data_IF_362735638390
#
_entry.id   IF_362735638390
#
_cell.length_a   1.000
_cell.length_b   1.000
_cell.length_c   1.000
_cell.angle_alpha   90.00
_cell.angle_beta   90.00
_cell.angle_gamma   90.00
#
_symmetry.space_group_name_H-M   'P 1'
#
loop_
_entity.id
_entity.type
_entity.pdbx_description
1 polymer ?
#
# COMPACT_ATOMS: atom_id res chain seq x y z
N UNK A 1 6.09 -53.02 -5.31
CA UNK A 1 7.11 -52.08 -3.94
C UNK A 1 7.51 -50.90 -4.81
N UNK A 2 8.28 -50.64 -5.84
CA UNK A 2 8.78 -49.61 -6.42
C UNK A 2 7.55 -48.80 -7.33
N UNK A 3 6.72 -49.02 -8.04
CA UNK A 3 5.60 -48.31 -8.13
C UNK A 3 4.95 -47.49 -7.08
N UNK A 4 4.76 -48.25 -6.32
CA UNK A 4 4.05 -47.40 -5.02
C UNK A 4 4.82 -46.41 -4.51
N UNK A 5 6.13 -46.75 -4.20
CA UNK A 5 7.35 -45.59 -3.88
C UNK A 5 6.96 -44.57 -4.40
N UNK A 6 7.87 -44.54 -6.48
CA UNK A 6 7.76 -43.64 -7.40
C UNK A 6 5.69 -42.78 -7.10
N UNK A 7 4.55 -43.30 -6.96
CA UNK A 7 3.77 -42.72 -7.07
C UNK A 7 3.73 -42.30 -5.85
N UNK A 8 4.03 -42.54 -4.70
CA UNK A 8 4.11 -41.58 -3.21
C UNK A 8 5.10 -40.39 -3.35
N UNK A 9 6.16 -40.55 -3.66
CA UNK A 9 7.06 -39.55 -4.31
C UNK A 9 6.36 -38.63 -5.25
N UNK A 10 5.82 -38.75 -6.12
CA UNK A 10 5.14 -37.82 -7.12
C UNK A 10 3.82 -37.32 -6.90
N UNK A 11 2.97 -37.80 -5.59
CA UNK A 11 1.97 -37.02 -4.78
C UNK A 11 2.84 -36.63 -3.59
N UNK A 12 3.44 -36.41 -3.15
CA UNK A 12 4.30 -35.65 -2.37
C UNK A 12 4.58 -34.29 -2.97
N UNK A 13 5.56 -34.35 -4.20
CA UNK A 13 6.02 -33.17 -5.22
C UNK A 13 4.83 -32.62 -5.04
N UNK A 14 3.89 -33.20 -5.81
CA UNK A 14 2.70 -32.05 -6.60
C UNK A 14 2.04 -31.45 -5.23
N UNK A 15 1.91 -32.21 -3.74
CA UNK A 15 1.19 -31.63 -3.06
C UNK A 15 1.90 -30.33 -2.46
N UNK A 16 3.29 -30.44 -2.75
CA UNK A 16 4.51 -29.21 -1.37
C UNK A 16 4.16 -28.00 -3.21
N UNK A 17 4.01 -28.21 -4.28
CA UNK A 17 4.14 -27.65 -5.40
C UNK A 17 2.58 -26.83 -5.63
N UNK A 18 1.47 -27.63 -5.43
CA UNK A 18 -0.14 -26.85 -5.01
C UNK A 18 0.09 -26.08 -3.91
N UNK A 19 0.69 -26.53 -2.63
CA UNK A 19 0.53 -25.39 -1.44
C UNK A 19 1.54 -24.25 -1.71
N UNK A 20 2.53 -24.43 -2.30
CA UNK A 20 3.31 -23.20 -2.49
C UNK A 20 2.92 -22.70 -3.82
N UNK A 21 2.44 -23.04 -4.70
CA UNK A 21 1.39 -21.73 -5.59
C UNK A 21 0.46 -21.19 -4.78
N UNK A 22 0.02 -21.46 -3.87
CA UNK A 22 -1.54 -21.34 -3.39
C UNK A 22 -0.89 -20.12 -2.51
N UNK A 23 0.28 -20.59 -1.52
CA UNK A 23 1.11 -19.45 -0.98
C UNK A 23 1.10 -18.20 -1.56
N UNK A 24 2.08 -18.61 -2.68
CA UNK A 24 2.70 -17.12 -3.43
C UNK A 24 1.64 -16.39 -3.81
N UNK A 25 0.29 -17.10 -4.35
CA UNK A 25 -1.04 -16.62 -5.11
C UNK A 25 -1.18 -15.15 -4.14
N UNK A 26 -1.57 -16.12 -2.71
CA UNK A 26 -1.62 -15.19 -1.78
C UNK A 26 -1.09 -14.20 -1.40
N UNK A 27 -0.12 -14.13 -1.34
CA UNK A 27 0.37 -12.56 -1.12
C UNK A 27 0.55 -11.88 -2.32
N UNK A 28 0.13 -11.85 -3.53
CA UNK A 28 0.23 -11.19 -4.90
C UNK A 28 -1.29 -10.97 -4.81
N UNK A 29 -2.21 -11.36 -4.08
CA UNK A 29 -3.53 -10.90 -4.18
C UNK A 29 -4.37 -9.87 -2.96
N UNK A 30 -3.71 -9.92 -2.21
CA UNK A 30 -3.32 -9.21 -1.25
C UNK A 30 -3.56 -7.54 -1.09
N UNK A 31 -2.98 -7.14 -2.29
CA UNK A 31 -2.53 -5.78 -2.48
C UNK A 31 -3.11 -5.34 -3.93
N UNK A 32 -2.95 -6.67 -4.81
CA UNK A 32 -2.85 -6.19 -6.41
C UNK A 32 -4.51 -5.87 -6.53
N UNK A 33 -4.88 -5.37 -7.32
CA UNK A 33 -6.20 -5.34 -8.12
C UNK A 33 -6.27 -6.26 -9.13
N UNK A 34 -7.83 -6.98 -9.39
CA UNK A 34 -7.76 -7.68 -10.91
C UNK A 34 -7.55 -7.24 -11.54
N UNK A 35 -7.89 -5.59 -11.76
CA UNK A 35 -7.45 -4.94 -13.10
C UNK A 35 -7.25 -3.74 -12.65
N UNK A 36 -6.10 -3.10 -13.09
CA UNK A 36 -5.58 -1.73 -13.26
C UNK A 36 -5.81 -0.79 -14.14
N UNK A 37 -5.98 0.46 -14.17
CA UNK A 37 -6.67 1.39 -14.92
C UNK A 37 -5.39 2.81 -14.92
N UNK A 38 -4.23 2.57 -15.84
CA UNK A 38 -3.60 3.67 -15.77
C UNK A 38 -3.75 4.72 -16.60
N UNK A 39 -3.18 5.83 -16.51
CA UNK A 39 -3.10 6.66 -18.16
C UNK A 39 -1.85 6.42 -18.72
N UNK A 40 -2.07 6.50 -20.14
CA UNK A 40 -1.50 6.50 -21.36
C UNK A 40 0.31 7.45 -21.31
N UNK A 41 -0.61 8.71 -20.19
CA UNK A 41 0.04 10.02 -20.65
C UNK A 41 0.10 10.72 -19.28
N UNK A 42 1.20 11.11 -18.36
CA UNK A 42 1.44 11.32 -17.68
C UNK A 42 1.49 10.46 -16.12
N UNK A 43 1.50 10.90 -15.01
CA UNK A 43 1.61 10.32 -13.48
C UNK A 43 0.05 9.98 -13.18
N UNK A 44 -0.77 10.77 -13.16
CA UNK A 44 -2.63 10.85 -12.76
C UNK A 44 -3.13 11.17 -13.93
N UNK A 45 -4.57 10.51 -13.63
CA UNK A 45 -5.59 11.18 -14.45
C UNK A 45 -6.49 11.66 -13.69
N UNK A 46 -7.39 12.65 -14.25
CA UNK A 46 -8.37 13.17 -13.56
C UNK A 46 -9.56 12.74 -12.83
N UNK A 47 -10.15 12.97 -11.50
CA UNK A 47 -10.67 11.77 -11.04
C UNK A 47 -12.02 11.53 -11.96
N UNK A 48 -12.50 13.05 -12.36
CA UNK A 48 -13.77 13.42 -13.26
C UNK A 48 -13.90 12.65 -14.57
N UNK A 49 -12.54 11.79 -14.71
CA UNK A 49 -12.49 11.50 -16.19
C UNK A 49 -13.26 10.76 -16.93
N UNK A 50 -14.18 11.03 -18.23
CA UNK A 50 -15.57 10.72 -18.56
C UNK A 50 -15.06 8.97 -18.91
N UNK A 51 -13.81 8.21 -18.86
CA UNK A 51 -13.87 7.04 -19.40
C UNK A 51 -13.95 6.40 -18.17
N UNK A 52 -13.01 6.94 -16.60
CA UNK A 52 -13.08 6.47 -15.64
C UNK A 52 -14.10 6.27 -15.31
N UNK A 53 -15.44 6.95 -15.29
CA UNK A 53 -16.87 7.10 -14.48
C UNK A 53 -17.34 5.99 -15.62
N UNK A 54 -17.26 6.03 -16.73
CA UNK A 54 -18.04 5.15 -17.55
C UNK A 54 -17.33 3.50 -17.17
N UNK A 55 -16.26 3.35 -16.52
CA UNK A 55 -15.67 2.39 -16.09
C UNK A 55 -16.54 2.29 -14.53
N UNK A 56 -17.06 2.62 -13.74
CA UNK A 56 -16.98 3.00 -12.66
C UNK A 56 -18.41 2.20 -12.95
N UNK A 57 -19.25 2.70 -13.74
CA UNK A 57 -20.72 2.17 -14.37
C UNK A 57 -21.18 1.09 -14.53
N UNK A 58 -19.83 0.17 -14.91
CA UNK A 58 -20.00 -1.35 -15.66
C UNK A 58 -20.77 -1.80 -14.34
N UNK A 59 -21.70 -2.57 -14.85
CA UNK A 59 -22.19 -4.16 -14.02
C UNK A 59 -21.26 -5.21 -13.50
N UNK A 60 -20.26 -5.62 -14.52
CA UNK A 60 -19.04 -6.12 -13.72
C UNK A 60 -18.20 -5.92 -12.89
N UNK A 61 -18.09 -4.65 -12.89
CA UNK A 61 -17.19 -4.11 -11.95
C UNK A 61 -18.02 -4.25 -10.49
N UNK A 62 -17.32 -4.57 -9.68
CA UNK A 62 -18.02 -4.78 -8.14
C UNK A 62 -17.27 -3.76 -7.75
N UNK A 63 -16.23 -3.31 -7.30
CA UNK A 63 -15.70 -2.22 -6.71
C UNK A 63 -14.40 -1.59 -7.79
N UNK A 64 -14.34 -0.35 -7.56
CA UNK A 64 -13.54 0.56 -8.32
C UNK A 64 -13.00 1.39 -7.12
N UNK A 65 -12.08 1.77 -7.26
CA UNK A 65 -11.27 2.65 -6.25
C UNK A 65 -10.08 3.38 -6.60
N UNK A 66 -9.71 4.87 -6.38
CA UNK A 66 -8.86 5.71 -6.74
C UNK A 66 -7.77 5.54 -5.99
N UNK A 67 -6.61 5.74 -6.99
CA UNK A 67 -5.18 5.27 -5.68
C UNK A 67 -4.34 6.47 -6.57
N UNK A 68 -3.53 6.94 -5.47
CA UNK A 68 -2.30 8.23 -5.86
C UNK A 68 -1.42 7.16 -5.49
N UNK A 69 0.09 7.20 -6.22
CA UNK A 69 0.87 6.76 -6.05
C UNK A 69 2.16 7.53 -6.27
N UNK A 70 3.19 8.01 -5.33
CA UNK A 70 4.25 9.08 -5.25
C UNK A 70 5.52 8.53 -3.97
N UNK A 71 6.51 9.07 -4.46
CA UNK A 71 7.51 9.14 -3.67
C UNK A 71 7.59 9.90 -2.75
N UNK A 72 7.83 10.08 -1.62
CA UNK A 72 8.02 10.72 -0.20
C UNK A 72 8.72 10.68 0.65
N UNK A 73 9.59 11.65 1.81
CA UNK A 73 10.49 11.08 2.49
C UNK A 73 9.62 10.94 4.02
N UNK A 74 10.06 9.99 4.48
CA UNK A 74 9.05 9.65 6.22
C UNK A 74 10.01 9.99 7.04
N UNK A 75 9.72 10.56 8.05
CA UNK A 75 10.52 10.66 9.28
C UNK A 75 9.95 10.50 10.34
N UNK A 76 10.59 10.03 11.31
CA UNK A 76 9.71 9.42 12.39
C UNK A 76 10.74 9.49 13.82
N UNK A 77 10.65 10.54 14.45
CA UNK A 77 11.75 10.68 15.82
C UNK A 77 12.87 11.82 14.79
N UNK A 78 14.19 10.46 15.08
CA UNK A 78 15.29 11.24 14.21
C UNK A 78 15.98 10.62 12.76
N UNK A 79 14.70 9.08 12.55
CA UNK A 79 15.23 9.16 11.50
C UNK A 79 14.15 9.45 10.57
N UNK A 80 14.95 8.61 9.38
CA UNK A 80 14.26 9.07 7.80
C UNK A 80 14.62 8.63 6.99
N UNK A 81 13.24 7.94 6.15
CA UNK A 81 13.47 6.85 4.86
C UNK A 81 12.81 7.59 4.06
N UNK A 82 13.54 7.40 2.63
CA UNK A 82 12.57 7.50 1.68
C UNK A 82 11.56 6.11 1.20
N UNK A 83 10.34 6.74 1.21
CA UNK A 83 9.22 5.70 1.01
C UNK A 83 8.10 6.38 -0.27
N UNK A 84 7.65 4.97 -0.96
CA UNK A 84 6.49 5.23 -1.94
C UNK A 84 5.17 5.22 -0.87
N UNK A 85 4.48 6.50 -0.88
CA UNK A 85 3.03 6.78 -0.71
C UNK A 85 1.90 6.05 -1.45
N UNK A 86 1.43 4.96 -1.05
CA UNK A 86 0.16 4.97 -1.89
C UNK A 86 -0.65 5.72 -0.90
N UNK A 87 -1.76 6.93 -1.22
CA UNK A 87 -3.45 7.40 -0.77
C UNK A 87 -4.27 6.36 -1.96
N UNK A 88 -5.03 6.29 -1.33
CA UNK A 88 -5.97 5.49 -1.54
C UNK A 88 -7.59 5.69 -0.71
N UNK A 89 -8.62 5.44 -1.20
CA UNK A 89 -10.26 5.72 -0.85
C UNK A 89 -10.31 4.82 -0.01
N UNK A 90 -11.20 5.29 1.53
CA UNK A 90 -11.76 4.41 2.25
C UNK A 90 -12.33 3.21 1.55
N UNK A 91 -13.21 2.89 0.58
CA UNK A 91 -13.17 2.01 -0.04
C UNK A 91 -12.54 0.71 -0.36
N UNK A 92 -11.01 0.74 -0.44
CA UNK A 92 -10.04 -0.04 -0.51
C UNK A 92 -9.70 -1.46 0.21
N UNK A 93 -10.49 -1.10 1.59
CA UNK A 93 -10.71 -2.74 1.80
C UNK A 93 -11.56 -3.63 0.81
N UNK A 94 -12.92 -2.83 0.51
CA UNK A 94 -13.32 -3.84 -0.35
C UNK A 94 -12.97 -4.80 -1.60
N UNK A 95 -11.70 -4.22 -2.18
CA UNK A 95 -11.10 -4.47 -3.71
C UNK A 95 -9.70 -5.44 -2.72
N UNK A 96 -9.33 -4.94 -1.73
CA UNK A 96 -8.18 -5.76 -1.21
C UNK A 96 -8.12 -6.66 0.20
N UNK A 97 -7.97 -7.47 0.54
CA UNK A 97 -7.79 -8.49 1.70
C UNK A 97 -6.98 -7.75 2.65
N UNK A 98 -6.70 -6.28 2.73
CA UNK A 98 -5.61 -5.82 3.68
C UNK A 98 -5.78 -5.74 5.40
N UNK A 99 -7.02 -6.00 5.70
CA UNK A 99 -7.26 -6.72 7.21
C UNK A 99 -6.52 -7.90 7.39
N UNK A 100 -6.66 -9.05 6.63
CA UNK A 100 -5.82 -9.96 6.62
C UNK A 100 -4.07 -9.81 6.75
N UNK A 101 -3.99 -8.86 6.90
CA UNK A 101 -2.40 -8.78 6.74
C UNK A 101 -2.09 -8.04 7.30
N UNK A 102 -2.58 -7.18 8.57
CA UNK A 102 -2.44 -6.00 9.24
C UNK A 102 -1.81 -6.93 10.77
N UNK A 103 -0.71 -6.51 11.14
CA UNK A 103 -0.27 -6.94 12.31
C UNK A 103 -0.70 -7.39 13.53
N UNK A 104 -0.66 -7.96 13.82
CA UNK A 104 -1.41 -8.00 15.37
C UNK A 104 -3.31 -7.17 15.88
N UNK A 105 -3.13 -6.64 16.37
CA UNK A 105 -4.75 -6.00 16.64
C UNK A 105 -5.31 -4.89 15.96
N UNK A 106 -4.35 -4.51 14.76
CA UNK A 106 -4.20 -3.53 13.90
C UNK A 106 -5.79 -3.30 12.96
N UNK A 107 -6.06 -2.20 12.75
CA UNK A 107 -7.04 -1.79 12.30
C UNK A 107 -7.07 -0.76 10.72
N UNK A 108 -7.63 -1.17 9.86
CA UNK A 108 -7.14 -0.54 8.64
C UNK A 108 -8.31 0.80 9.19
N UNK A 109 -8.01 1.90 9.25
CA UNK A 109 -8.30 2.94 9.46
C UNK A 109 -7.82 4.56 8.71
N UNK A 110 -8.01 4.99 7.90
CA UNK A 110 -7.18 6.33 7.22
C UNK A 110 -7.59 7.31 7.71
N UNK A 111 -8.85 7.99 7.94
CA UNK A 111 -9.25 9.03 9.29
C UNK A 111 -9.93 8.89 10.12
N UNK A 112 -9.98 9.17 11.48
CA UNK A 112 -10.95 9.54 12.72
C UNK A 112 -10.78 11.09 12.91
N UNK A 113 -12.21 11.14 13.19
CA UNK A 113 -12.46 12.29 13.59
C UNK A 113 -11.55 13.67 12.44
N UNK A 114 -10.74 14.59 13.20
CA UNK A 114 -9.48 15.08 12.96
C UNK A 114 -8.16 14.65 12.55
N UNK A 115 -7.92 13.17 12.54
CA UNK A 115 -6.64 12.68 12.73
C UNK A 115 -6.50 12.01 11.66
N UNK A 116 -5.22 12.10 10.62
CA UNK A 116 -5.02 11.32 9.46
C UNK A 116 -4.37 9.80 10.02
N UNK A 117 -4.23 8.78 9.28
CA UNK A 117 -3.57 7.75 9.53
C UNK A 117 -2.70 7.62 8.51
N UNK A 118 -1.58 6.57 8.68
CA UNK A 118 -0.66 5.82 7.61
C UNK A 118 -0.53 4.76 8.18
N UNK A 119 -0.47 4.03 7.07
CA UNK A 119 -0.35 2.06 7.47
C UNK A 119 1.34 1.82 6.75
N UNK A 120 2.09 1.95 8.11
CA UNK A 120 3.53 1.74 7.23
C UNK A 120 3.50 -0.25 7.17
N UNK A 121 4.22 -0.12 6.51
CA UNK A 121 4.87 -2.02 5.90
C UNK A 121 5.67 -2.01 6.75
N UNK A 122 5.80 -3.26 7.78
CA UNK A 122 6.66 -3.83 8.99
C UNK A 122 8.04 -3.70 8.64
N UNK A 123 8.82 -3.58 7.93
CA UNK A 123 9.88 -3.33 7.54
C UNK A 123 10.26 -1.55 7.68
N UNK A 124 8.99 -1.21 6.84
CA UNK A 124 9.75 0.54 7.30
C UNK A 124 9.58 0.54 8.75
N UNK A 125 8.49 0.10 9.19
CA UNK A 125 8.28 0.51 11.09
C UNK A 125 9.38 0.68 11.62
N UNK A 126 10.20 -0.78 11.30
CA UNK A 126 11.36 -1.13 11.65
C UNK A 126 12.90 -0.55 11.52
N UNK A 127 12.91 0.04 10.48
CA UNK A 127 13.95 0.93 10.17
C UNK A 127 13.53 2.14 10.41
N UNK A 128 12.84 1.94 10.66
CA UNK A 128 12.20 3.75 11.34
C UNK A 128 12.49 4.08 12.76
N UNK A 129 12.80 2.33 13.57
CA UNK A 129 12.50 2.31 15.08
C UNK A 129 11.02 2.33 15.96
N UNK A 130 10.22 2.37 14.90
CA UNK A 130 8.70 3.01 15.26
C UNK A 130 8.20 1.69 15.84
N UNK A 131 7.57 2.06 17.61
CA UNK A 131 7.66 1.14 18.54
C UNK A 131 6.61 0.56 18.41
N UNK A 132 5.84 -0.49 19.04
CA UNK A 132 4.25 -1.54 18.64
C UNK A 132 3.29 -0.24 19.40
N UNK A 133 3.65 0.80 20.50
CA UNK A 133 2.91 1.74 20.97
C UNK A 133 2.72 2.63 19.93
N UNK A 134 3.10 3.29 19.00
CA UNK A 134 3.40 4.24 18.10
C UNK A 134 3.16 5.63 18.41
N UNK A 135 3.96 5.75 19.34
CA UNK A 135 4.05 7.16 20.48
C UNK A 135 4.32 8.58 19.78
N UNK A 136 4.41 8.63 18.54
CA UNK A 136 4.72 9.36 17.87
C UNK A 136 4.19 9.99 16.14
N UNK A 137 4.54 10.73 15.78
CA UNK A 137 4.12 11.24 14.61
C UNK A 137 4.72 10.59 13.36
N UNK A 138 4.35 10.49 12.19
CA UNK A 138 4.90 9.99 10.95
C UNK A 138 4.55 11.27 10.06
N UNK A 139 5.64 11.78 10.08
CA UNK A 139 6.13 13.32 8.88
C UNK A 139 6.07 12.47 7.50
N UNK A 140 5.29 12.86 6.55
CA UNK A 140 5.54 12.43 5.78
C UNK A 140 5.74 14.23 4.70
N UNK A 141 7.01 14.39 3.81
CA UNK A 141 7.56 15.44 3.68
C UNK A 141 7.49 14.90 1.74
N UNK A 142 6.29 15.47 0.76
CA UNK A 142 6.05 15.04 -0.56
C UNK A 142 6.76 16.58 -1.25
N UNK A 143 7.72 16.20 -2.24
CA UNK A 143 7.61 17.16 -3.29
C UNK A 143 6.51 17.78 -4.01
N UNK A 144 6.40 19.15 -3.83
CA UNK A 144 5.48 19.77 -4.51
C UNK A 144 5.65 19.89 -6.34
N UNK A 145 5.12 19.30 -6.83
CA UNK A 145 5.14 19.22 -8.36
C UNK A 145 5.28 20.45 -9.71
N UNK A 146 4.11 21.93 -8.61
CA UNK A 146 3.83 22.78 -9.37
C UNK A 146 5.01 24.18 -8.76
N UNK A 147 5.75 24.67 -9.65
CA UNK A 147 6.45 25.93 -9.20
C UNK A 147 8.15 25.88 -9.85
N UNK A 148 8.76 26.71 -9.88
CA UNK A 148 9.98 27.08 -9.71
C UNK A 148 10.26 27.00 -8.33
N UNK A 149 11.16 26.11 -7.78
CA UNK A 149 12.11 26.65 -7.31
C UNK A 149 13.36 28.15 -7.23
N UNK A 150 12.19 28.76 -6.49
CA UNK A 150 13.72 29.82 -6.56
C UNK A 150 14.54 30.34 -5.69
N UNK A 151 16.07 30.37 -5.85
CA UNK A 151 17.08 30.30 -5.00
C UNK A 151 17.00 30.81 -3.83
N UNK A 152 15.90 31.54 -3.44
CA UNK A 152 16.08 32.22 -2.74
C UNK A 152 14.30 31.31 -1.54
N UNK A 153 13.63 30.67 -2.27
CA UNK A 153 12.81 29.93 -1.20
C UNK A 153 13.41 29.41 -0.42
N UNK A 154 12.06 29.22 1.30
CA UNK A 154 12.81 28.77 2.36
C UNK A 154 12.53 27.38 1.67
N UNK A 155 13.76 26.11 2.47
CA UNK A 155 13.92 24.83 1.53
C UNK A 155 12.48 23.81 1.72
N UNK A 156 11.78 24.53 2.97
CA UNK A 156 10.41 24.00 3.17
C UNK A 156 9.47 24.52 2.63
N UNK A 157 9.29 25.57 1.88
CA UNK A 157 8.54 25.48 0.55
C UNK A 157 8.51 24.70 -0.67
N UNK A 158 9.31 23.61 -0.56
CA UNK A 158 9.14 22.78 -1.79
C UNK A 158 8.33 21.50 -1.67
N UNK A 159 8.03 21.32 0.01
CA UNK A 159 7.71 20.08 0.51
C UNK A 159 6.26 20.76 0.89
N UNK A 160 5.32 19.32 0.70
CA UNK A 160 3.56 19.44 1.58
C UNK A 160 4.35 18.42 2.48
N UNK A 161 3.89 18.97 3.93
CA UNK A 161 4.01 18.24 5.40
C UNK A 161 3.17 17.89 5.79
N UNK A 162 2.86 16.56 5.66
CA UNK A 162 1.79 16.09 6.70
C UNK A 162 2.12 14.79 7.98
N UNK A 163 1.60 15.25 9.17
CA UNK A 163 2.14 14.63 10.10
C UNK A 163 0.80 13.31 10.51
N UNK A 164 1.14 12.39 10.51
CA UNK A 164 0.18 11.10 10.42
C UNK A 164 0.72 10.20 11.51
N UNK A 165 -0.47 9.37 12.15
CA UNK A 165 -0.54 8.71 12.98
C UNK A 165 -0.97 6.93 12.41
N UNK A 166 -0.15 5.98 13.19
CA UNK A 166 -0.05 4.78 12.92
C UNK A 166 -0.78 4.15 13.58
N UNK A 167 -1.96 3.64 13.05
CA UNK A 167 -2.88 2.42 13.74
C UNK A 167 -2.44 1.30 13.61
N UNK A 168 -1.32 0.73 13.38
CA UNK A 168 -1.07 -0.43 12.74
C UNK A 168 0.17 -0.61 11.34
N UNK A 169 0.37 -1.52 11.52
CA UNK A 169 1.44 -2.13 10.62
C UNK A 169 1.25 -3.24 9.35
N UNK A 170 1.13 -3.09 8.42
CA UNK A 170 0.70 -4.06 7.31
C UNK A 170 2.23 -4.72 7.08
N UNK A 171 1.66 -6.74 7.30
CA UNK A 171 3.00 -7.57 6.69
C UNK A 171 3.10 -7.19 5.33
N UNK A 172 3.87 -5.98 5.14
CA UNK A 172 4.36 -5.57 3.83
C UNK A 172 5.17 -6.45 3.11
N UNK A 173 4.85 -7.64 2.53
CA UNK A 173 5.74 -8.56 1.82
C UNK A 173 6.51 -7.55 0.44
N UNK A 174 7.82 -7.31 0.76
CA UNK A 174 8.68 -6.66 -0.69
C UNK A 174 9.72 -7.58 -0.11
#
# INVERSE_FOLDING_TARGET
VGVAVATMELVIVLSVFNGFHDLVASFFTNFDPQIEVVPTSGKTAPADDPVLTKIRQLPDVAVATDVVEDQALAIYGRQQQMVTVMGVQDNFQQLTNIDDILYGDGEFTLQAANLFYAIPGIRLAQDLGMSARFDGYLKLYAPVRRGQLTELADPTEGFVVDSLISPGVVYAVN
#
